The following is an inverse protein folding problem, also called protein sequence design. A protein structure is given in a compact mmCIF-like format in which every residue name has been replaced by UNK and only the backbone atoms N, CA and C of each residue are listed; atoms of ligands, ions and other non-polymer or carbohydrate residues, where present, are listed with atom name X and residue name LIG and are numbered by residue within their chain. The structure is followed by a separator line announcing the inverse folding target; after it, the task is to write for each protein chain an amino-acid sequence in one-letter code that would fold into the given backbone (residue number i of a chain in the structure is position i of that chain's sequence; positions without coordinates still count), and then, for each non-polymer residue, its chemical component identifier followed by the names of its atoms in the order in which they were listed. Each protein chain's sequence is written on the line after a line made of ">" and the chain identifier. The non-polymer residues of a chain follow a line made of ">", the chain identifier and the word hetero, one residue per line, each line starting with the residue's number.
data_IF_521087213910
#
_entry.id   IF_521087213910
#
_cell.length_a   1.000
_cell.length_b   1.000
_cell.length_c   1.000
_cell.angle_alpha   90.00
_cell.angle_beta   90.00
_cell.angle_gamma   90.00
#
_symmetry.space_group_name_H-M   'P 1'
#
loop_
_entity.id
_entity.type
_entity.pdbx_description
1 polymer ?
#
# COMPACT_ATOMS: atom_id res chain seq x y z
N UNK A 1 7.28 -10.55 22.56
CA UNK A 1 8.33 -9.70 21.39
C UNK A 1 7.73 -10.04 20.29
N UNK A 2 7.18 -10.79 19.61
CA UNK A 2 6.64 -10.71 17.97
C UNK A 2 5.12 -9.53 18.05
N UNK A 3 4.32 -9.63 18.90
CA UNK A 3 3.08 -9.40 19.30
C UNK A 3 3.01 -7.66 19.45
N UNK A 4 3.96 -7.50 20.01
CA UNK A 4 4.46 -5.54 19.98
C UNK A 4 4.65 -5.10 19.03
N UNK A 5 5.40 -5.81 17.96
CA UNK A 5 5.86 -5.67 16.34
C UNK A 5 4.72 -5.60 15.41
N UNK A 6 3.96 -6.63 15.59
CA UNK A 6 2.48 -6.69 15.24
C UNK A 6 1.68 -4.91 15.41
N UNK A 7 1.53 -4.66 16.71
CA UNK A 7 0.78 -3.75 16.72
C UNK A 7 1.47 -2.29 16.34
N UNK A 8 2.58 -2.38 16.93
CA UNK A 8 3.56 -1.40 15.93
C UNK A 8 3.90 -0.94 14.65
N UNK A 9 3.38 -1.77 14.14
CA UNK A 9 2.89 -2.34 12.58
C UNK A 9 1.65 -1.68 12.00
N UNK A 10 0.63 -2.09 13.26
CA UNK A 10 -0.78 -1.84 12.90
C UNK A 10 -0.68 -0.23 12.59
N UNK A 11 0.34 0.51 13.89
CA UNK A 11 -0.01 1.89 13.80
C UNK A 11 0.55 2.38 12.53
N UNK A 12 1.78 1.86 12.06
CA UNK A 12 2.33 2.56 10.87
C UNK A 12 1.32 2.52 9.91
N UNK A 13 1.14 1.09 9.45
CA UNK A 13 -0.08 1.14 8.44
C UNK A 13 -0.81 1.92 8.34
N UNK A 14 -1.50 2.51 9.91
CA UNK A 14 -2.35 3.95 9.86
C UNK A 14 -2.02 5.28 9.59
N UNK A 15 -0.86 5.07 9.81
CA UNK A 15 0.20 6.17 9.98
C UNK A 15 0.41 6.74 8.07
N UNK A 16 0.44 5.45 7.17
CA UNK A 16 0.58 5.35 5.88
C UNK A 16 -0.41 6.13 5.26
N UNK A 17 -2.16 5.27 5.49
CA UNK A 17 -2.82 5.62 5.03
C UNK A 17 -3.33 6.97 5.67
N UNK A 18 -2.46 7.97 6.31
CA UNK A 18 -3.01 9.05 6.44
C UNK A 18 -1.88 9.88 5.73
N UNK A 19 -1.02 9.67 5.40
CA UNK A 19 -0.01 10.47 4.46
C UNK A 19 -0.52 10.28 3.20
N UNK A 20 -0.94 8.75 2.97
CA UNK A 20 -1.42 8.84 1.14
C UNK A 20 -2.19 9.55 1.02
N UNK A 21 -3.48 10.00 2.13
CA UNK A 21 -4.75 10.63 1.44
C UNK A 21 -3.95 11.97 1.60
N UNK A 22 -3.04 12.45 2.57
CA UNK A 22 -2.69 14.16 2.80
C UNK A 22 -1.79 14.29 1.55
N UNK A 23 -0.89 13.49 0.59
CA UNK A 23 0.74 13.57 -0.10
C UNK A 23 -0.51 13.22 -1.48
N UNK A 24 -1.29 12.04 -1.02
CA UNK A 24 -1.64 11.47 -2.69
C UNK A 24 -3.32 12.26 -3.30
N UNK A 25 -3.54 13.08 -2.08
CA UNK A 25 -5.35 13.30 -1.89
C UNK A 25 -5.99 11.72 -2.84
N UNK A 26 -5.59 10.56 -2.04
CA UNK A 26 -6.09 9.41 -2.76
C UNK A 26 -6.49 8.64 -1.40
N UNK A 27 -7.48 8.33 -1.76
CA UNK A 27 -8.08 7.28 -0.27
C UNK A 27 -8.57 5.96 -0.72
N UNK A 28 -7.33 5.09 0.00
CA UNK A 28 -7.32 3.66 -0.02
C UNK A 28 -8.05 3.20 0.84
N UNK A 29 -9.95 3.01 0.67
CA UNK A 29 -10.69 2.50 0.96
C UNK A 29 -11.18 1.43 1.51
N UNK A 30 -9.97 0.40 1.07
CA UNK A 30 -9.86 -1.27 1.36
C UNK A 30 -9.28 -1.45 2.82
N UNK A 31 -8.22 -0.41 2.47
CA UNK A 31 -7.18 -0.90 3.11
C UNK A 31 -7.50 -0.31 4.95
N UNK A 32 -8.00 1.12 4.67
CA UNK A 32 -9.00 1.49 5.74
C UNK A 32 -9.99 0.15 6.39
N UNK A 33 -10.79 0.17 5.60
CA UNK A 33 -11.70 -1.34 6.03
C UNK A 33 -10.70 -2.35 6.53
N UNK A 34 -9.85 -2.86 5.66
CA UNK A 34 -9.11 -4.01 6.33
C UNK A 34 -8.69 -3.72 7.54
N UNK A 35 -8.48 -2.48 7.47
CA UNK A 35 -7.37 -2.39 9.05
C UNK A 35 -8.10 -2.07 9.98
N UNK A 36 -9.35 -1.32 10.12
CA UNK A 36 -10.20 -1.34 10.83
C UNK A 36 -11.12 -2.54 11.30
N UNK A 37 -11.66 -3.78 10.33
CA UNK A 37 -11.97 -4.86 10.53
C UNK A 37 -11.12 -6.14 11.11
N UNK A 38 -9.68 -6.17 10.70
CA UNK A 38 -8.90 -7.49 11.04
C UNK A 38 -7.42 -6.51 11.42
N UNK A 39 -7.26 -5.63 11.95
CA UNK A 39 -5.88 -5.22 12.20
C UNK A 39 -5.05 -4.68 10.94
N UNK A 40 -4.18 -3.75 11.03
CA UNK A 40 -2.97 -3.16 9.84
C UNK A 40 -2.02 -4.73 9.57
N UNK A 41 -1.77 -5.41 10.59
CA UNK A 41 -0.92 -6.49 9.90
C UNK A 41 -1.51 -8.06 9.24
N UNK A 42 -3.12 -8.58 9.80
CA UNK A 42 -3.63 -8.98 8.88
C UNK A 42 -3.81 -8.58 7.75
N UNK A 43 -4.64 -7.43 7.62
CA UNK A 43 -4.91 -6.40 6.32
C UNK A 43 -3.88 -6.80 5.56
N UNK A 44 -2.41 -6.41 6.01
CA UNK A 44 -1.00 -6.72 4.86
C UNK A 44 -0.97 -8.16 4.80
N UNK A 45 -1.31 -9.02 5.18
CA UNK A 45 -0.99 -10.92 5.09
C UNK A 45 -2.10 -10.83 3.40
N UNK A 46 -3.25 -10.17 3.97
CA UNK A 46 -4.52 -10.46 2.64
C UNK A 46 -4.23 -9.80 1.88
N UNK A 47 -3.46 -8.45 1.72
CA UNK A 47 -3.25 -7.56 0.68
C UNK A 47 -2.36 -8.37 -0.10
N UNK A 48 -1.20 -9.24 0.52
CA UNK A 48 0.06 -9.88 -0.44
C UNK A 48 -0.87 -11.39 -0.59
N UNK A 49 -2.02 -11.93 0.25
CA UNK A 49 -2.61 -13.28 -0.58
C UNK A 49 -3.63 -13.25 -1.48
N UNK A 50 -3.72 -11.82 -1.83
CA UNK A 50 -4.83 -11.30 -3.27
C UNK A 50 -4.66 -10.48 -3.70
N UNK A 51 -4.27 -11.08 -5.31
CA UNK A 51 -4.24 -10.21 -6.47
C UNK A 51 -5.45 -9.03 -6.70
N UNK A 52 -6.57 -9.28 -5.94
CA UNK A 52 -7.77 -7.54 -5.73
C UNK A 52 -7.10 -7.01 -5.50
N UNK A 53 -6.14 -6.66 -4.57
CA UNK A 53 -5.61 -5.37 -3.81
C UNK A 53 -4.03 -4.68 -4.77
N UNK A 54 -3.92 -5.66 -5.83
CA UNK A 54 -2.59 -4.94 -6.70
C UNK A 54 -3.36 -3.88 -7.67
N UNK A 55 -4.62 -3.33 -7.62
CA UNK A 55 -5.21 -1.65 -7.68
C UNK A 55 -5.22 -0.94 -6.79
N UNK A 56 -4.64 -1.22 -5.21
CA UNK A 56 -4.23 -0.10 -4.62
C UNK A 56 -2.52 0.38 -4.82
N UNK A 57 -1.72 -0.43 -5.18
CA UNK A 57 -0.23 -0.40 -5.72
C UNK A 57 -0.59 0.41 -7.08
N UNK A 58 -1.26 -0.49 -8.06
CA UNK A 58 -0.81 0.56 -9.07
C UNK A 58 -1.71 1.97 -9.24
N UNK A 59 -2.61 2.53 -8.24
CA UNK A 59 -3.10 3.56 -7.95
C UNK A 59 -1.57 4.68 -7.16
N UNK A 60 -0.95 3.99 -6.55
CA UNK A 60 0.40 4.47 -6.26
C UNK A 60 1.16 5.01 -6.68
N UNK A 61 1.23 3.71 -8.10
CA UNK A 61 2.40 4.26 -9.08
C UNK A 61 2.15 5.04 -9.94
N UNK A 62 0.97 5.70 -9.70
CA UNK A 62 0.42 6.97 -10.87
C UNK A 62 0.95 7.98 -9.79
N UNK A 63 0.70 8.29 -8.56
CA UNK A 63 1.23 9.30 -7.67
C UNK A 63 2.87 9.51 -7.50
N UNK A 64 3.25 8.31 -8.25
CA UNK A 64 4.89 8.07 -7.90
C UNK A 64 4.92 8.10 -6.23
N UNK A 65 4.22 7.65 -5.67
CA UNK A 65 4.34 7.15 -4.34
C UNK A 65 4.46 5.74 -3.53
N UNK A 66 4.77 4.62 -4.80
CA UNK A 66 5.37 3.53 -3.94
C UNK A 66 5.64 3.30 -2.31
N UNK A 67 6.42 4.04 -1.39
CA UNK A 67 7.20 4.23 -0.89
C UNK A 67 6.09 4.44 0.33
N UNK A 68 4.70 4.62 -0.14
CA UNK A 68 3.51 4.19 0.46
C UNK A 68 2.96 2.86 0.47
N UNK A 69 3.29 2.39 -0.22
CA UNK A 69 2.93 1.26 -0.56
C UNK A 69 2.30 0.07 1.13
N UNK A 70 1.96 -0.68 1.11
CA UNK A 70 1.92 -2.09 2.05
C UNK A 70 3.10 -2.86 1.66
N UNK A 71 3.17 -3.11 0.56
CA UNK A 71 4.62 -3.68 0.39
C UNK A 71 5.04 -3.05 0.45
N UNK A 72 6.07 -1.60 0.44
CA UNK A 72 7.30 -1.02 0.81
C UNK A 72 7.39 -1.32 2.31
N UNK A 73 6.22 -1.00 2.89
CA UNK A 73 6.11 -0.83 4.43
C UNK A 73 6.62 -2.58 4.94
N UNK A 74 5.97 -4.10 4.19
CA UNK A 74 6.50 -5.13 4.53
C UNK A 74 8.08 -5.76 4.35
N UNK A 75 8.59 -4.55 2.92
CA UNK A 75 9.83 -5.68 2.69
C UNK A 75 10.47 -4.60 4.21
N UNK A 76 10.30 -3.88 4.62
CA UNK A 76 11.30 -2.66 5.35
C UNK A 76 12.39 -3.74 6.56
N UNK A 77 13.36 -3.85 6.97
CA UNK A 77 13.92 -4.82 7.81
C UNK A 77 13.43 -4.40 9.61
N UNK A 78 12.66 -3.19 10.01
CA UNK A 78 12.25 -2.58 10.96
C UNK A 78 11.29 -4.10 11.20
N UNK A 79 10.57 -4.66 10.04
CA UNK A 79 9.72 -5.81 10.54
C UNK A 79 9.83 -7.07 10.25
N UNK A 80 11.19 -7.01 9.84
CA UNK A 80 11.46 -8.45 9.59
C UNK A 80 11.22 -9.61 11.04
N UNK A 81 10.68 -10.47 10.49
CA UNK A 81 10.13 -11.82 11.37
C UNK A 81 8.90 -11.49 11.92
N UNK A 82 8.03 -10.94 11.33
CA UNK A 82 6.50 -10.83 11.62
C UNK A 82 5.80 -11.50 10.53
N UNK A 83 6.81 -11.44 8.92
CA UNK A 83 6.04 -11.84 7.77
C UNK A 83 7.34 -13.31 7.13
N UNK A 84 6.73 -13.91 6.64
CA UNK A 84 7.27 -15.14 6.06
C UNK A 84 7.69 -14.72 5.03
N UNK A 85 9.05 -15.51 4.53
CA UNK A 85 9.80 -15.39 3.57
C UNK A 85 8.96 -15.33 2.04
N UNK A 86 7.86 -16.57 1.92
CA UNK A 86 7.17 -15.93 0.83
C UNK A 86 6.25 -14.48 0.66
N UNK A 87 6.11 -14.21 1.79
CA UNK A 87 5.57 -13.11 1.69
C UNK A 87 6.07 -11.80 1.56
N UNK A 88 7.69 -11.80 1.50
CA UNK A 88 8.47 -10.56 1.47
C UNK A 88 8.76 -10.66 -0.13
N UNK A 89 8.69 -12.17 -0.63
CA UNK A 89 9.12 -12.04 -1.70
C UNK A 89 7.87 -11.78 -2.61
N UNK A 90 6.72 -12.04 -2.60
CA UNK A 90 5.56 -11.62 -2.94
C UNK A 90 5.28 -9.97 -2.86
N UNK A 91 5.98 -9.48 -1.79
CA UNK A 91 5.65 -7.95 -1.62
C UNK A 91 6.94 -7.55 -2.85
N UNK A 92 8.09 -8.47 -2.63
CA UNK A 92 9.21 -7.44 -3.27
C UNK A 92 8.75 -7.50 -5.32
N UNK A 93 7.91 -8.53 -5.47
CA UNK A 93 7.80 -9.23 -7.01
C UNK A 93 6.64 -7.93 -7.06
N UNK A 94 6.02 -8.11 -6.60
CA UNK A 94 4.41 -6.54 -7.16
C UNK A 94 5.54 -5.78 -6.70
N UNK A 95 6.24 -4.99 -5.85
CA UNK A 95 6.94 -3.66 -6.29
C UNK A 95 8.05 -3.45 -7.54
N UNK A 96 8.59 -4.18 -7.76
CA UNK A 96 9.45 -5.27 -8.98
C UNK A 96 8.06 -4.98 -10.98
N UNK A 97 7.10 -5.26 -10.58
CA UNK A 97 6.53 -5.38 -11.41
C UNK A 97 5.63 -3.94 -11.61
N UNK A 98 5.94 -3.27 -10.43
CA UNK A 98 5.22 -1.82 -10.83
C UNK A 98 6.41 -0.80 -10.91
N UNK A 99 7.70 -0.96 -11.39
CA UNK A 99 9.14 -0.19 -11.58
C UNK A 99 9.36 0.04 -10.50
N UNK A 100 9.48 -0.15 -9.05
CA UNK A 100 9.99 0.13 -8.11
C UNK A 100 11.43 -1.28 -8.32
N UNK A 101 12.37 -0.39 -8.82
CA UNK A 101 13.65 -1.33 -9.30
C UNK A 101 14.35 -1.38 -7.79
N UNK A 102 14.66 -2.71 -6.75
CA UNK A 102 14.86 -3.13 -5.91
C UNK A 102 16.75 -3.27 -6.49
N UNK A 103 17.04 -2.76 -7.62
CA UNK A 103 18.52 -2.75 -8.01
C UNK A 103 19.71 -1.23 -7.50
N UNK A 104 19.52 -1.18 -6.35
CA UNK A 104 20.38 -0.61 -5.86
C UNK A 104 21.10 -0.71 -4.18
N UNK A 105 22.01 -1.65 -4.10
CA UNK A 105 22.82 -1.88 -3.09
C UNK A 105 22.52 -0.82 -1.27
N UNK A 106 21.88 0.32 -1.88
CA UNK A 106 21.65 1.27 -0.66
C UNK A 106 20.57 1.13 -0.31
N UNK A 107 19.95 0.97 0.53
CA UNK A 107 18.88 1.59 0.76
C UNK A 107 19.13 2.93 1.80
N UNK A 108 18.75 4.20 1.06
CA UNK A 108 19.08 5.23 1.62
C UNK A 108 17.72 5.33 2.88
N UNK A 109 18.95 5.33 4.12
CA UNK A 109 17.89 6.04 4.91
C UNK A 109 17.36 6.48 5.25
N UNK A 110 15.58 6.68 5.46
CA UNK A 110 14.85 7.92 5.08
C UNK A 110 15.42 9.26 5.67
N UNK A 111 15.33 9.89 4.76
CA UNK A 111 15.69 11.23 4.26
C UNK A 111 13.88 11.80 3.71
N UNK A 112 13.11 12.11 4.32
CA UNK A 112 12.04 12.84 3.33
C UNK A 112 12.67 13.25 2.19
N UNK A 113 12.60 13.31 0.68
CA UNK A 113 12.73 13.78 0.13
C UNK A 113 11.81 15.15 0.04
N UNK A 114 12.25 15.86 0.68
CA UNK A 114 12.11 17.47 0.27
C UNK A 114 12.83 17.77 -1.27
N UNK A 115 12.27 17.32 -2.02
CA UNK A 115 12.87 17.83 -3.38
C UNK A 115 11.55 17.17 -4.71
N UNK A 116 11.25 18.48 -5.56
CA UNK A 116 10.13 18.05 -6.21
C UNK A 116 8.74 17.35 -6.52
N UNK A 117 8.04 18.52 -6.01
CA UNK A 117 6.62 18.12 -6.63
C UNK A 117 6.52 18.39 -8.11
N UNK A 118 6.23 16.75 -8.91
CA UNK A 118 5.83 17.28 -10.01
C UNK A 118 4.63 17.41 -10.57
N UNK A 119 4.59 18.15 -10.88
CA UNK A 119 3.39 19.25 -11.33
C UNK A 119 2.44 18.57 -12.02
N UNK A 120 1.17 18.67 -11.03
CA UNK A 120 -0.24 17.55 -11.13
C UNK A 120 -0.31 17.94 -12.85
N UNK A 121 -0.17 17.20 -14.23
CA UNK A 121 -0.49 16.72 -15.52
C UNK A 121 -0.99 15.96 -15.54
N UNK A 122 -2.55 16.03 -15.25
CA UNK A 122 -4.17 15.35 -15.80
C UNK A 122 -4.69 14.50 -16.31
N UNK A 123 -5.36 13.85 -16.88
CA UNK A 123 -6.75 14.42 -15.87
C UNK A 123 -7.32 12.94 -15.13
N UNK A 124 -8.43 13.60 -14.30
CA UNK A 124 -9.16 12.69 -13.53
C UNK A 124 -10.04 11.40 -14.50
N UNK A 125 -9.54 10.67 -14.87
CA UNK A 125 -9.94 9.76 -15.67
C UNK A 125 -11.11 9.10 -14.33
N UNK A 126 -12.81 9.44 -14.59
CA UNK A 126 -13.79 9.20 -14.63
C UNK A 126 -14.04 8.15 -13.91
N UNK A 127 -13.97 7.57 -12.92
CA UNK A 127 -14.39 6.07 -12.34
C UNK A 127 -15.75 6.21 -12.54
N UNK A 128 -16.52 6.10 -13.44
CA UNK A 128 -17.72 4.83 -13.17
C UNK A 128 -18.74 4.77 -11.90
N UNK A 129 -20.10 5.52 -11.82
CA UNK A 129 -20.63 4.70 -10.93
C UNK A 129 -21.01 3.50 -10.73
N UNK A 130 -20.83 2.86 -10.00
CA UNK A 130 -21.23 1.45 -9.51
C UNK A 130 -22.53 1.43 -9.24
N UNK A 131 -23.75 1.28 -10.74
CA UNK A 131 -24.94 1.14 -10.45
C UNK A 131 -25.58 0.68 -9.88
N UNK A 132 -26.62 0.61 -9.05
CA UNK A 132 -27.34 -0.56 -8.58
C UNK A 132 -27.72 -1.99 -9.10
N UNK A 133 -27.36 -3.06 -8.32
CA UNK A 133 -28.28 -3.82 -9.26
C UNK A 133 -29.52 -4.08 -7.92
N UNK A 134 -30.50 -3.21 -8.01
CA UNK A 134 -32.22 -3.75 -8.02
C UNK A 134 -32.81 -3.69 -8.88
N UNK A 135 -33.10 -4.92 -9.69
CA UNK A 135 -34.27 -4.86 -9.84
C UNK A 135 -35.06 -6.26 -10.16
N UNK A 136 -35.70 -6.65 -9.64
CA UNK A 136 -36.56 -7.92 -9.23
C UNK A 136 -36.64 -8.76 -10.59
N UNK A 137 -36.81 -10.47 -10.92
CA UNK A 137 -37.38 -10.80 -12.23
C UNK A 137 -38.45 -11.44 -11.52
N UNK A 138 -39.43 -11.23 -11.99
CA UNK A 138 -40.90 -12.38 -11.86
C UNK A 138 -41.16 -12.32 -10.75
#
# INVERSE_FOLDING_TARGET
>A
MIEAKKIRFSEAVSGLYKRTQIECNHRQTFLKDLADSIGGYRAAKKILGNKKYLIGIASLKNYNRLDLSVEALVVDPQWEGIFTKRQLEVARERLSQYGFGTNTTELPIATPPMVEAPKPQIPVAEVAPVAALKSSFN
#
